data_IF_392357679761
#
_entry.id   IF_392357679761
#
_cell.length_a   1.000
_cell.length_b   1.000
_cell.length_c   1.000
_cell.angle_alpha   90.00
_cell.angle_beta   90.00
_cell.angle_gamma   90.00
#
_symmetry.space_group_name_H-M   'P 1'
#
loop_
_entity.id
_entity.type
_entity.pdbx_description
1 polymer ?
#
# COMPACT_ATOMS: atom_id res chain seq x y z
N UNK A 1 32.83 1.82 -65.15
CA UNK A 1 34.37 1.90 -65.91
C UNK A 1 35.27 1.74 -65.37
N UNK A 2 36.43 1.28 -65.40
CA UNK A 2 37.97 1.33 -64.45
C UNK A 2 38.72 2.87 -64.52
N UNK A 3 39.40 2.93 -63.75
CA UNK A 3 40.72 3.79 -63.92
C UNK A 3 41.18 3.88 -62.67
N UNK A 4 42.18 3.25 -62.10
CA UNK A 4 43.53 2.92 -61.64
C UNK A 4 43.70 4.05 -60.85
N UNK A 5 44.65 3.48 -59.74
CA UNK A 5 45.66 4.03 -58.65
C UNK A 5 46.91 4.91 -59.28
N UNK A 6 47.42 5.62 -58.81
CA UNK A 6 48.72 6.13 -58.74
C UNK A 6 48.82 6.59 -57.99
N UNK A 7 49.14 5.66 -56.81
CA UNK A 7 50.26 6.19 -55.59
C UNK A 7 51.33 6.51 -56.15
N UNK A 8 51.88 7.74 -56.26
CA UNK A 8 53.11 8.44 -56.10
C UNK A 8 53.94 8.36 -54.78
N UNK A 9 54.85 8.04 -54.57
CA UNK A 9 55.97 7.56 -53.66
C UNK A 9 56.45 9.01 -53.78
N UNK A 10 56.09 9.34 -51.77
CA UNK A 10 56.43 10.59 -51.68
C UNK A 10 57.85 10.75 -51.53
N UNK A 11 58.68 9.60 -51.52
CA UNK A 11 60.25 9.52 -51.25
C UNK A 11 60.69 10.32 -52.94
N UNK A 12 60.20 10.20 -53.84
CA UNK A 12 60.67 11.04 -55.08
C UNK A 12 60.64 11.83 -55.58
N UNK A 13 59.31 12.62 -55.17
CA UNK A 13 58.87 14.32 -55.14
C UNK A 13 59.86 15.10 -53.94
N UNK A 14 60.44 14.36 -53.32
CA UNK A 14 61.42 15.58 -52.47
C UNK A 14 62.38 15.19 -52.81
N UNK A 15 63.07 14.62 -53.90
CA UNK A 15 64.51 14.35 -54.16
C UNK A 15 64.39 15.04 -55.23
N UNK A 16 63.47 15.34 -56.09
CA UNK A 16 63.34 16.23 -57.30
C UNK A 16 63.08 17.52 -56.48
N UNK A 17 62.65 18.04 -55.72
CA UNK A 17 62.37 19.51 -55.31
C UNK A 17 63.65 19.46 -54.85
N UNK A 18 64.51 19.13 -54.05
CA UNK A 18 65.45 19.27 -53.67
C UNK A 18 66.31 19.59 -54.83
N UNK A 19 66.41 18.68 -55.90
CA UNK A 19 67.28 18.86 -57.19
C UNK A 19 66.91 20.41 -57.81
N UNK A 20 65.79 21.12 -57.41
CA UNK A 20 65.46 21.95 -58.27
C UNK A 20 66.12 23.37 -57.83
N UNK A 21 65.82 23.31 -56.49
CA UNK A 21 66.39 24.24 -55.32
C UNK A 21 68.09 24.28 -55.30
N UNK A 22 68.87 23.08 -55.66
CA UNK A 22 70.24 22.95 -55.89
C UNK A 22 70.35 23.84 -57.47
N UNK A 23 69.82 23.43 -58.45
CA UNK A 23 69.94 24.32 -59.60
C UNK A 23 69.60 25.31 -60.07
N UNK A 24 68.87 26.01 -58.75
CA UNK A 24 68.17 27.60 -58.53
C UNK A 24 69.30 28.29 -58.31
N UNK A 25 70.13 27.71 -57.05
CA UNK A 25 71.13 28.52 -56.27
C UNK A 25 72.67 28.09 -56.94
N UNK A 26 72.99 27.72 -57.78
CA UNK A 26 73.98 27.68 -58.93
C UNK A 26 73.54 28.44 -59.72
N UNK A 27 72.73 28.33 -60.51
CA UNK A 27 72.30 29.47 -62.16
C UNK A 27 72.41 31.34 -61.35
N UNK A 28 72.64 31.77 -60.27
CA UNK A 28 72.41 33.36 -59.82
C UNK A 28 74.03 33.98 -60.12
N UNK A 29 74.94 33.07 -60.29
CA UNK A 29 76.14 33.10 -60.11
C UNK A 29 76.84 33.70 -61.50
N UNK A 30 76.58 33.78 -62.62
CA UNK A 30 77.74 34.54 -63.91
C UNK A 30 75.94 35.00 -64.67
N UNK A 31 75.95 36.56 -64.09
CA UNK A 31 75.81 37.72 -64.96
C UNK A 31 75.74 39.00 -64.49
N UNK A 32 77.52 39.32 -64.54
CA UNK A 32 77.78 40.58 -64.25
C UNK A 32 77.92 41.68 -64.92
N UNK A 33 76.74 42.03 -65.44
CA UNK A 33 76.76 43.09 -66.75
C UNK A 33 77.11 44.65 -65.53
N UNK A 34 78.12 45.03 -66.13
CA UNK A 34 78.90 45.85 -65.23
C UNK A 34 78.21 47.44 -65.81
N UNK A 35 77.07 47.81 -65.03
CA UNK A 35 76.70 48.73 -65.07
C UNK A 35 76.71 49.76 -63.85
N UNK A 36 78.37 50.94 -64.31
CA UNK A 36 78.59 52.10 -62.99
C UNK A 36 77.30 52.56 -63.17
N UNK A 37 76.13 52.46 -61.68
CA UNK A 37 75.56 53.01 -61.22
C UNK A 37 76.16 54.12 -59.88
N UNK A 38 75.91 55.64 -59.56
CA UNK A 38 76.53 56.29 -58.89
C UNK A 38 76.21 55.99 -57.44
N UNK A 39 77.09 56.13 -56.11
CA UNK A 39 75.91 55.69 -55.11
C UNK A 39 74.84 56.90 -54.81
N UNK A 40 74.08 55.86 -54.80
CA UNK A 40 72.64 56.04 -54.76
C UNK A 40 72.49 55.49 -52.77
N UNK A 41 71.98 56.80 -52.45
CA UNK A 41 71.78 57.15 -50.96
C UNK A 41 70.86 56.31 -50.15
N UNK A 42 70.48 54.67 -50.70
CA UNK A 42 69.36 53.60 -50.01
C UNK A 42 70.05 52.79 -49.28
N UNK A 43 71.39 52.15 -49.40
CA UNK A 43 72.06 51.00 -49.26
C UNK A 43 72.20 51.70 -47.66
N UNK A 44 72.69 52.90 -47.32
CA UNK A 44 72.76 52.77 -45.33
C UNK A 44 71.33 52.71 -44.66
N UNK A 45 70.38 53.26 -45.65
CA UNK A 45 69.17 53.12 -45.04
C UNK A 45 68.56 51.99 -44.88
N UNK A 46 68.83 50.53 -45.93
CA UNK A 46 68.32 49.53 -45.42
C UNK A 46 69.23 48.58 -44.43
N UNK A 47 70.85 49.19 -44.50
CA UNK A 47 71.60 48.54 -43.63
C UNK A 47 70.96 49.18 -42.01
N UNK A 48 70.91 50.30 -41.74
CA UNK A 48 70.22 50.66 -40.69
C UNK A 48 69.30 50.08 -40.31
N UNK A 49 68.11 49.83 -41.06
CA UNK A 49 67.09 49.08 -40.78
C UNK A 49 67.40 47.56 -40.68
N UNK A 50 67.84 46.97 -41.19
CA UNK A 50 68.08 45.36 -40.50
C UNK A 50 69.15 45.43 -39.28
N UNK A 51 70.43 46.54 -39.00
CA UNK A 51 71.21 46.71 -37.59
C UNK A 51 69.96 47.14 -36.96
N UNK A 52 68.41 48.07 -37.00
CA UNK A 52 67.56 48.15 -36.07
C UNK A 52 66.94 46.96 -35.79
N UNK A 53 66.01 46.01 -37.10
CA UNK A 53 65.54 44.81 -37.12
C UNK A 53 66.24 43.75 -35.90
N UNK A 54 68.04 43.68 -35.80
CA UNK A 54 68.55 43.19 -35.20
C UNK A 54 68.54 43.23 -33.61
N UNK A 55 68.97 44.57 -33.53
CA UNK A 55 68.61 44.93 -31.98
C UNK A 55 67.76 44.80 -31.36
N UNK A 56 66.12 44.94 -32.35
CA UNK A 56 64.71 45.13 -31.64
C UNK A 56 64.58 43.40 -31.21
N UNK A 57 65.15 42.37 -32.28
CA UNK A 57 65.44 40.92 -32.06
C UNK A 57 66.50 40.02 -31.08
N UNK A 58 67.33 40.83 -31.02
CA UNK A 58 67.94 40.77 -29.46
C UNK A 58 67.58 41.34 -28.09
N UNK A 59 66.78 42.23 -28.23
CA UNK A 59 65.74 42.83 -27.55
C UNK A 59 64.85 42.23 -26.95
N UNK A 60 64.25 41.23 -27.93
CA UNK A 60 63.47 40.16 -27.74
C UNK A 60 63.48 39.06 -26.90
N UNK A 61 64.92 38.58 -27.20
CA UNK A 61 65.60 37.54 -27.13
C UNK A 61 66.07 36.99 -25.84
N UNK A 62 66.47 38.73 -25.17
CA UNK A 62 66.81 38.79 -24.04
C UNK A 62 65.39 39.07 -23.02
N UNK A 63 64.07 39.91 -23.47
CA UNK A 63 63.03 39.50 -22.38
C UNK A 63 62.65 38.38 -22.65
N UNK A 64 62.51 37.03 -23.51
CA UNK A 64 62.56 36.09 -23.45
C UNK A 64 62.88 35.33 -22.52
N UNK A 65 63.96 35.50 -22.77
CA UNK A 65 65.02 35.02 -21.66
C UNK A 65 64.38 35.03 -19.88
N UNK A 66 64.59 36.62 -20.19
CA UNK A 66 63.95 37.23 -18.60
C UNK A 66 62.87 36.39 -18.62
N UNK A 67 61.89 36.60 -19.28
CA UNK A 67 60.56 36.05 -18.79
C UNK A 67 60.62 34.30 -18.35
N UNK A 68 61.17 33.93 -18.76
CA UNK A 68 61.69 32.29 -19.24
C UNK A 68 62.42 31.92 -17.39
N UNK A 69 63.57 32.95 -17.51
CA UNK A 69 64.23 32.83 -15.66
C UNK A 69 62.91 33.41 -14.80
N UNK A 70 62.46 34.10 -15.30
CA UNK A 70 61.21 34.75 -13.86
C UNK A 70 60.33 33.98 -14.04
N UNK A 71 60.11 32.92 -14.89
CA UNK A 71 58.97 31.96 -14.70
C UNK A 71 59.79 30.59 -14.39
N UNK A 72 60.92 30.24 -13.90
CA UNK A 72 61.39 29.24 -13.61
C UNK A 72 62.10 29.75 -12.38
N UNK A 73 61.73 30.99 -11.58
CA UNK A 73 62.14 31.61 -10.43
C UNK A 73 60.80 31.20 -9.61
N UNK A 74 59.45 31.33 -10.33
CA UNK A 74 58.57 31.52 -9.67
C UNK A 74 58.09 30.29 -9.48
N UNK A 75 57.93 29.64 -10.35
CA UNK A 75 57.97 27.49 -10.38
C UNK A 75 58.51 26.90 -9.25
N UNK A 76 59.69 27.36 -9.25
CA UNK A 76 60.93 27.22 -7.98
C UNK A 76 60.19 27.35 -6.28
N UNK A 77 59.35 28.54 -6.44
CA UNK A 77 58.80 29.33 -5.11
C UNK A 77 57.60 28.36 -4.54
N UNK A 78 57.12 27.65 -5.86
CA UNK A 78 55.70 27.56 -5.21
C UNK A 78 55.74 26.00 -4.95
N UNK A 79 54.60 25.57 -4.34
CA UNK A 79 54.97 24.05 -3.62
C UNK A 79 54.66 23.58 -4.85
N UNK A 80 55.45 22.28 -4.78
CA UNK A 80 55.09 21.16 -5.96
C UNK A 80 53.19 20.55 -5.80
N UNK A 81 53.18 20.65 -7.24
CA UNK A 81 51.90 19.99 -7.06
C UNK A 81 51.49 18.27 -7.08
N UNK A 82 50.58 17.81 -6.56
CA UNK A 82 50.65 16.59 -6.55
C UNK A 82 49.79 16.33 -7.91
N UNK A 83 50.49 14.94 -8.66
CA UNK A 83 49.26 14.68 -9.80
C UNK A 83 48.85 13.59 -9.68
N UNK A 84 47.25 13.49 -9.61
CA UNK A 84 46.61 12.46 -9.36
C UNK A 84 46.60 11.28 -10.16
N UNK A 85 46.69 9.78 -9.31
CA UNK A 85 46.95 8.78 -9.75
C UNK A 85 45.67 7.79 -9.57
N UNK A 86 45.62 6.88 -10.17
CA UNK A 86 44.88 5.68 -10.54
C UNK A 86 43.88 5.27 -8.99
N UNK A 87 42.60 5.67 -8.01
CA UNK A 87 42.58 5.32 -6.78
C UNK A 87 42.51 6.22 -5.87
N UNK A 88 43.72 7.62 -6.04
CA UNK A 88 43.55 8.51 -5.06
C UNK A 88 42.33 9.65 -4.98
N UNK A 89 42.16 9.76 -3.85
CA UNK A 89 41.06 10.80 -3.27
C UNK A 89 41.53 11.98 -2.88
N UNK A 90 40.68 12.60 -2.61
CA UNK A 90 41.09 14.18 -2.47
C UNK A 90 41.51 14.65 -1.48
N UNK A 91 40.96 13.78 -0.09
CA UNK A 91 41.17 13.26 1.12
C UNK A 91 42.37 12.76 1.93
N UNK A 92 42.90 11.53 1.31
CA UNK A 92 44.11 10.77 1.43
C UNK A 92 45.47 12.03 0.49
N UNK A 93 45.02 12.69 -0.31
CA UNK A 93 45.96 13.48 -0.61
C UNK A 93 46.46 14.66 0.44
N UNK A 94 45.28 15.43 0.71
CA UNK A 94 45.32 16.59 1.91
C UNK A 94 45.92 15.79 3.02
N UNK A 95 45.15 14.47 3.59
CA UNK A 95 45.92 14.02 4.67
C UNK A 95 47.66 13.59 4.83
N UNK A 96 47.81 12.77 3.54
CA UNK A 96 49.43 12.60 3.22
C UNK A 96 49.92 14.09 3.70
N UNK A 97 49.64 15.15 2.94
CA UNK A 97 50.15 16.44 2.54
C UNK A 97 50.59 16.71 4.30
N UNK A 98 49.73 16.93 5.32
CA UNK A 98 49.72 17.44 6.49
C UNK A 98 50.15 16.57 7.00
N UNK A 99 50.31 15.41 7.18
CA UNK A 99 50.96 14.36 8.16
C UNK A 99 52.45 14.24 8.11
N UNK A 100 52.54 14.39 6.20
CA UNK A 100 54.08 13.52 6.20
C UNK A 100 54.70 14.57 5.68
N UNK A 101 54.38 16.23 4.87
CA UNK A 101 54.98 17.26 4.76
C UNK A 101 55.06 18.38 5.90
N UNK A 102 53.95 18.42 6.61
CA UNK A 102 53.62 19.28 7.72
C UNK A 102 54.06 18.83 9.61
N UNK A 103 53.41 17.42 9.54
CA UNK A 103 54.38 16.83 10.77
C UNK A 103 52.68 17.38 11.90
N UNK A 104 51.33 17.52 11.00
CA UNK A 104 50.03 17.91 12.05
C UNK A 104 49.31 16.07 12.01
N UNK A 105 49.31 16.33 13.59
CA UNK A 105 48.80 15.42 14.12
C UNK A 105 47.50 14.61 13.12
N UNK A 106 47.56 13.38 13.33
CA UNK A 106 46.07 12.52 12.84
C UNK A 106 44.84 13.16 13.00
N UNK A 107 44.59 13.73 14.55
CA UNK A 107 43.35 14.14 14.83
C UNK A 107 42.74 15.65 14.47
N UNK A 108 44.11 16.18 14.46
CA UNK A 108 44.21 17.73 13.70
C UNK A 108 43.78 17.80 12.30
N UNK A 109 44.54 16.78 11.79
CA UNK A 109 44.38 16.42 9.98
C UNK A 109 42.96 15.81 9.85
N UNK A 110 42.39 15.11 10.57
CA UNK A 110 40.93 14.75 10.55
C UNK A 110 39.96 15.69 10.32
N UNK A 111 39.99 16.85 11.93
CA UNK A 111 39.49 18.14 11.64
C UNK A 111 39.70 18.81 10.61
N UNK A 112 40.79 19.61 10.05
CA UNK A 112 41.02 20.10 8.92
C UNK A 112 40.76 19.39 7.55
N UNK A 113 40.74 18.32 7.20
CA UNK A 113 40.38 18.07 5.80
C UNK A 113 38.82 18.15 6.06
N UNK A 114 37.83 17.61 7.03
CA UNK A 114 36.47 17.47 7.36
C UNK A 114 36.23 19.21 7.08
N UNK A 115 36.17 20.28 7.21
CA UNK A 115 35.65 21.71 6.86
C UNK A 115 36.77 22.18 5.76
N UNK A 116 37.49 21.56 4.61
CA UNK A 116 37.91 22.39 3.78
C UNK A 116 37.36 21.52 2.65
N UNK A 117 37.26 22.13 1.79
CA UNK A 117 36.61 22.07 0.35
C UNK A 117 37.73 20.93 -0.44
N UNK A 118 36.89 19.82 -0.57
CA UNK A 118 37.74 18.89 -1.14
C UNK A 118 36.86 18.25 -2.18
N UNK A 119 37.26 18.74 -3.57
CA UNK A 119 36.42 18.22 -4.95
C UNK A 119 36.36 16.76 -4.99
N UNK A 120 35.24 16.24 -5.30
CA UNK A 120 35.21 14.89 -5.53
C UNK A 120 34.43 15.24 -6.32
N UNK A 121 33.91 13.87 -7.59
CA UNK A 121 35.17 13.59 -7.87
C UNK A 121 36.41 13.75 -8.38
N UNK A 122 37.49 13.10 -8.12
CA UNK A 122 38.74 13.64 -8.45
C UNK A 122 39.29 12.77 -9.45
N UNK A 123 39.54 13.38 -11.08
CA UNK A 123 39.95 12.42 -12.19
C UNK A 123 41.94 12.65 -11.73
N UNK A 124 41.89 10.89 -12.46
CA UNK A 124 43.61 11.22 -12.65
C UNK A 124 43.91 11.82 -13.87
N UNK A 125 45.30 12.67 -13.52
CA UNK A 125 45.65 13.85 -14.13
C UNK A 125 45.66 15.21 -13.40
N UNK A 126 44.60 15.23 -12.46
CA UNK A 126 44.45 16.56 -12.06
C UNK A 126 45.92 16.59 -11.38
N UNK A 127 46.13 18.09 -11.37
CA UNK A 127 46.91 18.82 -10.13
C UNK A 127 46.14 19.15 -8.93
N UNK A 128 47.08 18.53 -7.72
CA UNK A 128 46.34 19.34 -6.16
C UNK A 128 47.71 19.85 -5.67
N UNK A 129 47.20 21.21 -5.54
CA UNK A 129 48.10 22.11 -5.10
C UNK A 129 47.34 22.45 -3.48
N UNK A 130 48.48 21.81 -2.28
CA UNK A 130 48.00 21.84 -0.98
C UNK A 130 48.84 22.59 -0.56
N UNK A 131 48.09 23.84 0.52
CA UNK A 131 48.66 24.53 1.38
C UNK A 131 48.15 24.73 2.74
N UNK A 132 48.98 25.15 3.25
CA UNK A 132 48.49 25.29 4.64
C UNK A 132 49.22 27.00 5.64
N UNK A 133 47.96 27.54 6.14
CA UNK A 133 48.28 29.37 6.04
C UNK A 133 47.57 29.37 7.46
N UNK A 134 47.54 29.43 8.81
CA UNK A 134 47.48 30.12 9.84
C UNK A 134 46.29 29.31 10.87
N UNK A 135 47.29 27.60 10.43
CA UNK A 135 46.37 26.92 10.98
C UNK A 135 45.61 26.43 10.23
N UNK A 136 45.41 26.41 8.86
CA UNK A 136 44.17 26.26 7.86
C UNK A 136 44.77 25.34 6.81
N UNK A 137 44.30 24.26 6.46
CA UNK A 137 44.52 23.86 5.00
C UNK A 137 43.48 24.18 4.36
N UNK A 138 43.99 24.28 2.78
CA UNK A 138 43.07 24.60 1.72
C UNK A 138 43.91 23.64 0.73
N UNK A 139 43.28 23.69 -0.66
CA UNK A 139 43.84 22.99 -1.89
C UNK A 139 43.17 23.35 -2.79
N UNK A 140 43.92 23.75 -3.94
CA UNK A 140 43.46 23.98 -5.34
C UNK A 140 43.35 23.18 -6.67
N UNK A 141 42.29 22.79 -7.43
CA UNK A 141 42.66 21.58 -8.12
C UNK A 141 42.74 22.11 -9.80
N UNK A 142 43.35 22.07 -10.38
CA UNK A 142 43.55 22.09 -11.73
C UNK A 142 44.05 21.41 -12.59
N UNK A 143 43.33 21.24 -14.21
CA UNK A 143 43.21 20.48 -14.89
C UNK A 143 44.73 19.13 -14.98
N UNK A 144 45.85 19.66 -15.11
CA UNK A 144 46.81 18.91 -15.24
C UNK A 144 46.98 18.39 -16.74
N UNK A 145 47.17 16.68 -16.78
CA UNK A 145 46.97 16.30 -17.57
C UNK A 145 45.72 15.54 -18.37
N UNK A 146 45.24 15.59 -17.55
CA UNK A 146 43.72 15.27 -17.55
C UNK A 146 42.54 15.46 -18.53
N UNK A 147 41.93 14.86 -19.47
CA UNK A 147 40.98 15.48 -20.57
C UNK A 147 39.89 16.76 -20.06
N UNK A 148 39.19 16.64 -19.34
CA UNK A 148 38.84 17.34 -18.75
C UNK A 148 38.81 18.50 -17.55
N UNK A 149 38.72 19.82 -17.33
CA UNK A 149 38.55 20.47 -16.43
C UNK A 149 38.20 20.77 -15.24
N UNK A 150 38.24 20.51 -13.57
CA UNK A 150 37.24 20.07 -12.78
C UNK A 150 35.98 21.14 -13.24
N UNK A 151 36.23 22.54 -13.49
CA UNK A 151 35.21 23.28 -13.41
C UNK A 151 34.00 22.51 -14.46
N UNK A 152 34.53 21.80 -15.37
CA UNK A 152 33.22 21.36 -16.43
C UNK A 152 33.10 20.17 -15.95
N UNK A 153 33.47 19.20 -15.46
CA UNK A 153 33.13 18.13 -14.12
C UNK A 153 32.16 18.50 -13.21
N UNK A 154 32.53 19.75 -12.22
CA UNK A 154 31.13 19.54 -11.49
C UNK A 154 29.98 20.43 -11.98
N UNK A 155 30.62 20.96 -13.19
CA UNK A 155 28.73 21.38 -14.15
C UNK A 155 28.37 20.36 -14.45
N UNK A 156 28.73 19.53 -15.13
CA UNK A 156 28.16 18.10 -15.49
C UNK A 156 27.74 17.60 -13.80
N UNK A 157 27.99 17.20 -12.85
CA UNK A 157 27.77 16.27 -11.76
C UNK A 157 26.81 16.68 -11.44
N UNK A 158 26.60 18.69 -11.11
CA UNK A 158 25.47 19.56 -10.31
C UNK A 158 24.74 19.29 -11.73
N UNK A 159 24.99 19.30 -12.89
CA UNK A 159 23.64 18.90 -13.75
C UNK A 159 22.71 17.68 -13.87
N UNK A 160 23.54 16.39 -13.26
CA UNK A 160 23.15 15.20 -13.45
C UNK A 160 22.43 14.97 -12.08
N UNK A 161 23.22 16.03 -10.80
CA UNK A 161 22.30 15.84 -9.70
C UNK A 161 20.79 16.66 -9.41
N UNK A 162 20.79 17.47 -10.07
CA UNK A 162 19.59 18.53 -10.55
C UNK A 162 18.34 17.87 -11.14
N UNK A 163 18.64 16.89 -12.31
CA UNK A 163 18.50 16.20 -13.26
C UNK A 163 17.42 15.02 -12.43
N UNK A 164 18.48 14.02 -11.30
CA UNK A 164 18.43 12.75 -10.57
C UNK A 164 16.81 13.74 -9.51
N UNK A 165 17.58 14.63 -8.81
CA UNK A 165 16.39 15.14 -8.23
C UNK A 165 15.03 15.91 -8.81
N UNK A 166 14.85 16.23 -9.74
CA UNK A 166 13.84 16.56 -10.72
C UNK A 166 12.98 15.14 -10.73
N UNK A 167 13.74 14.43 -11.70
CA UNK A 167 13.17 12.72 -11.26
C UNK A 167 12.52 12.32 -10.09
N UNK A 168 13.14 12.47 -9.21
CA UNK A 168 12.84 11.82 -8.08
C UNK A 168 11.09 12.30 -7.63
N UNK A 169 11.43 13.68 -7.55
CA UNK A 169 10.54 14.76 -7.12
C UNK A 169 9.22 14.18 -7.97
N UNK A 170 9.26 13.94 -9.00
CA UNK A 170 8.43 13.72 -10.16
C UNK A 170 7.77 12.48 -9.84
N UNK A 171 8.81 11.31 -9.23
CA UNK A 171 7.87 10.38 -9.14
C UNK A 171 7.25 10.53 -7.46
N UNK A 172 7.82 10.84 -6.83
CA UNK A 172 7.71 11.08 -5.49
C UNK A 172 5.76 11.60 -5.89
N UNK A 173 5.78 12.76 -6.60
CA UNK A 173 4.20 13.68 -6.84
C UNK A 173 3.42 12.60 -7.36
N UNK A 174 4.22 11.70 -8.44
CA UNK A 174 3.08 10.47 -8.73
C UNK A 174 2.80 9.64 -8.13
N UNK A 175 3.39 8.99 -7.23
CA UNK A 175 3.51 7.87 -5.92
C UNK A 175 2.20 8.97 -5.11
N UNK A 176 2.55 10.01 -5.12
CA UNK A 176 1.54 10.79 -3.71
C UNK A 176 0.02 10.76 -4.68
N UNK A 177 0.29 11.47 -5.66
CA UNK A 177 -1.33 10.89 -6.62
C UNK A 177 -2.08 9.84 -6.12
N UNK A 178 -0.94 8.57 -6.63
CA UNK A 178 -1.61 7.03 -6.72
C UNK A 178 -2.40 6.67 -5.10
N UNK A 179 -1.38 7.33 -4.60
CA UNK A 179 -1.82 6.67 -2.91
C UNK A 179 -3.22 7.39 -2.91
N UNK A 180 -3.02 9.02 -3.34
CA UNK A 180 -4.26 9.36 -2.19
C UNK A 180 -5.69 8.98 -3.75
N UNK A 181 -5.43 8.39 -4.70
CA UNK A 181 -6.19 8.12 -5.68
C UNK A 181 -7.32 6.97 -4.62
N UNK A 182 -6.16 5.66 -4.31
CA UNK A 182 -6.59 4.35 -3.90
C UNK A 182 -7.17 4.86 -2.61
N UNK A 183 -6.49 5.02 -1.72
CA UNK A 183 -7.30 5.88 -0.42
C UNK A 183 -8.46 5.76 -0.44
N UNK A 184 -9.01 6.82 -1.96
CA UNK A 184 -10.31 7.05 -2.11
C UNK A 184 -11.36 5.96 -2.31
N UNK A 185 -10.71 5.76 -3.29
CA UNK A 185 -11.31 4.11 -3.86
C UNK A 185 -11.73 3.34 -2.74
N UNK A 186 -10.45 2.90 -1.58
CA UNK A 186 -10.79 1.77 -0.63
C UNK A 186 -11.58 2.46 0.29
N UNK A 187 -11.58 4.02 0.34
CA UNK A 187 -12.79 4.29 1.03
C UNK A 187 -13.84 4.52 0.91
N UNK A 188 -14.21 4.82 0.08
CA UNK A 188 -16.23 4.53 -0.78
C UNK A 188 -15.93 2.77 -1.03
N UNK A 189 -14.88 2.17 -1.07
CA UNK A 189 -15.42 0.76 -1.01
C UNK A 189 -16.05 -0.05 0.61
N UNK A 190 -15.06 0.62 1.32
CA UNK A 190 -15.33 0.45 2.95
C UNK A 190 -16.94 1.00 2.97
N UNK A 191 -17.43 2.23 2.56
CA UNK A 191 -18.79 2.75 2.95
C UNK A 191 -19.69 1.92 1.87
N UNK A 192 -19.64 1.32 0.86
CA UNK A 192 -20.60 0.52 0.13
C UNK A 192 -20.41 -1.66 0.81
N UNK A 193 -19.62 -1.50 1.61
CA UNK A 193 -19.39 -2.77 1.96
C UNK A 193 -20.09 -2.66 3.45
N UNK A 194 -19.69 -1.48 3.95
CA UNK A 194 -20.60 -1.39 5.48
C UNK A 194 -22.15 -1.37 5.09
N UNK A 195 -22.62 -0.50 4.05
CA UNK A 195 -24.13 -0.31 4.07
C UNK A 195 -24.72 -1.78 3.31
N UNK A 196 -24.30 -3.01 2.61
CA UNK A 196 -24.22 -3.89 2.30
C UNK A 196 -24.25 -4.96 4.37
N UNK A 197 -23.61 -5.04 4.50
CA UNK A 197 -23.11 -5.09 5.77
C UNK A 197 -24.82 -4.98 6.62
N UNK A 198 -25.20 -3.66 7.01
CA UNK A 198 -26.14 -3.27 7.58
C UNK A 198 -27.60 -3.76 6.91
N UNK A 199 -27.88 -3.81 5.81
CA UNK A 199 -28.76 -4.41 4.25
C UNK A 199 -28.69 -6.15 4.84
N UNK A 200 -27.94 -6.64 4.82
CA UNK A 200 -27.99 -8.03 5.13
C UNK A 200 -28.08 -8.42 6.49
N UNK A 201 -27.44 -7.79 7.58
CA UNK A 201 -28.26 -7.99 8.69
C UNK A 201 -29.74 -7.98 9.15
N UNK A 202 -30.21 -6.35 8.61
CA UNK A 202 -31.74 -6.34 8.84
C UNK A 202 -32.59 -7.57 7.92
N UNK A 203 -31.97 -8.02 6.88
CA UNK A 203 -32.58 -8.98 6.18
C UNK A 203 -32.58 -10.52 7.13
N UNK A 204 -31.33 -10.47 8.03
CA UNK A 204 -31.19 -11.46 9.04
C UNK A 204 -32.33 -11.37 10.00
N UNK A 205 -32.28 -10.44 10.43
CA UNK A 205 -33.01 -9.89 11.56
C UNK A 205 -34.72 -10.14 11.27
N UNK A 206 -35.09 -9.56 10.38
CA UNK A 206 -36.29 -10.59 9.36
C UNK A 206 -36.56 -11.12 9.71
N UNK A 207 -36.08 -12.23 8.75
CA UNK A 207 -35.97 -13.45 8.49
C UNK A 207 -36.12 -14.22 10.25
N UNK A 208 -34.97 -14.03 10.73
CA UNK A 208 -35.54 -14.43 12.17
C UNK A 208 -36.88 -14.29 13.33
N UNK A 209 -37.50 -13.43 12.74
CA UNK A 209 -38.44 -12.29 13.28
C UNK A 209 -39.35 -13.81 12.50
N UNK A 210 -39.37 -13.68 11.37
CA UNK A 210 -40.61 -14.41 10.75
C UNK A 210 -40.35 -15.91 10.84
N UNK A 211 -39.12 -16.79 10.87
CA UNK A 211 -38.51 -17.91 11.62
C UNK A 211 -39.57 -18.31 12.36
N UNK A 212 -39.23 -17.38 13.52
CA UNK A 212 -39.87 -17.64 15.17
C UNK A 212 -41.45 -17.56 15.33
N UNK A 213 -42.05 -16.62 14.31
CA UNK A 213 -43.47 -16.52 14.00
C UNK A 213 -44.04 -17.52 13.86
N UNK A 214 -43.25 -17.96 12.43
CA UNK A 214 -44.14 -19.57 12.03
C UNK A 214 -43.69 -20.73 12.84
N UNK A 215 -42.56 -20.91 13.37
CA UNK A 215 -42.44 -21.44 14.89
C UNK A 215 -43.54 -21.70 15.51
N UNK A 216 -43.76 -20.94 15.98
CA UNK A 216 -44.72 -20.29 17.28
C UNK A 216 -46.21 -20.78 16.58
N UNK A 217 -46.50 -21.08 15.54
CA UNK A 217 -47.57 -20.95 14.33
C UNK A 217 -47.53 -22.07 14.77
N UNK A 218 -46.64 -22.79 13.87
CA UNK A 218 -46.58 -24.27 14.05
C UNK A 218 -46.65 -25.20 15.35
N UNK A 219 -45.92 -24.81 16.37
CA UNK A 219 -46.31 -25.18 17.81
C UNK A 219 -47.55 -25.01 18.43
N UNK A 220 -48.24 -23.96 17.90
CA UNK A 220 -49.78 -23.74 18.49
C UNK A 220 -50.76 -24.30 17.35
N UNK A 221 -50.86 -24.63 16.21
CA UNK A 221 -51.59 -25.30 15.22
C UNK A 221 -51.38 -27.12 15.75
N UNK A 222 -50.06 -27.45 15.84
CA UNK A 222 -49.66 -29.11 16.01
C UNK A 222 -50.17 -28.82 18.07
N UNK A 223 -50.29 -28.21 18.62
CA UNK A 223 -50.80 -28.37 19.85
C UNK A 223 -52.46 -28.62 19.41
N UNK A 224 -53.35 -28.14 18.84
CA UNK A 224 -54.36 -27.87 18.56
C UNK A 224 -54.68 -29.11 18.34
N UNK A 225 -54.22 -29.69 17.39
CA UNK A 225 -54.36 -30.80 16.45
C UNK A 225 -54.31 -32.11 17.50
N UNK A 226 -53.25 -31.94 18.47
CA UNK A 226 -53.12 -33.01 19.18
C UNK A 226 -54.18 -32.46 21.09
N UNK A 227 -55.26 -31.89 20.54
CA UNK A 227 -56.08 -31.40 21.81
C UNK A 227 -57.41 -31.84 21.45
N UNK A 228 -57.48 -32.42 22.96
CA UNK A 228 -59.31 -32.32 23.10
C UNK A 228 -60.09 -31.23 24.16
N UNK A 229 -60.67 -30.82 24.08
CA UNK A 229 -61.73 -29.57 24.40
C UNK A 229 -62.55 -30.57 25.06
N UNK A 230 -62.82 -29.54 25.95
CA UNK A 230 -64.16 -29.87 26.83
C UNK A 230 -64.79 -28.98 27.75
N UNK A 231 -66.00 -29.12 27.81
CA UNK A 231 -67.08 -28.42 28.43
C UNK A 231 -67.39 -29.16 30.08
N UNK A 232 -66.85 -28.39 30.81
CA UNK A 232 -67.31 -29.20 32.25
C UNK A 232 -68.08 -28.37 33.30
N UNK A 233 -68.99 -28.97 33.86
CA UNK A 233 -69.84 -28.06 34.69
C UNK A 233 -70.88 -29.55 35.65
N UNK A 234 -71.76 -28.87 36.53
CA UNK A 234 -72.52 -29.52 37.39
C UNK A 234 -73.81 -30.06 36.69
N UNK A 235 -74.07 -31.32 36.49
CA UNK A 235 -75.04 -31.56 36.16
C UNK A 235 -76.03 -30.89 36.05
N UNK A 236 -76.26 -29.87 36.88
CA UNK A 236 -77.60 -29.21 37.36
C UNK A 236 -77.57 -28.21 36.04
N UNK A 237 -76.60 -27.51 35.93
CA UNK A 237 -76.32 -26.17 35.61
C UNK A 237 -75.63 -26.30 34.11
N UNK A 238 -75.55 -27.68 33.64
CA UNK A 238 -75.23 -28.55 32.36
C UNK A 238 -76.91 -28.44 32.03
N UNK A 239 -77.89 -29.20 32.56
CA UNK A 239 -79.37 -29.43 32.17
C UNK A 239 -79.99 -28.52 32.11
N UNK A 240 -80.17 -26.92 33.01
CA UNK A 240 -81.18 -25.87 33.04
C UNK A 240 -80.15 -24.82 31.91
N UNK A 241 -78.86 -24.69 31.30
CA UNK A 241 -78.47 -24.29 30.38
C UNK A 241 -78.76 -25.00 29.00
N UNK A 242 -79.66 -26.08 28.57
CA UNK A 242 -79.87 -26.54 27.91
C UNK A 242 -78.77 -27.10 27.17
N UNK A 243 -77.53 -27.52 27.88
CA UNK A 243 -76.44 -28.05 27.13
C UNK A 243 -76.20 -29.56 26.81
N UNK A 244 -76.92 -29.92 28.20
CA UNK A 244 -77.33 -31.89 28.41
C UNK A 244 -78.98 -32.08 28.40
N UNK A 245 -79.44 -32.77 27.70
CA UNK A 245 -80.70 -33.64 28.24
C UNK A 245 -80.96 -34.83 28.41
N UNK A 246 -81.33 -35.18 29.39
CA UNK A 246 -81.79 -36.05 30.18
C UNK A 246 -83.22 -36.60 29.71
N UNK A 247 -84.16 -37.64 29.37
CA UNK A 247 -85.08 -38.18 28.75
C UNK A 247 -85.95 -37.93 30.32
N UNK A 248 -87.17 -38.13 30.27
CA UNK A 248 -88.03 -38.32 31.59
C UNK A 248 -88.27 -40.27 31.54
N UNK A 249 -88.02 -39.86 33.29
CA UNK A 249 -87.99 -41.68 33.62
C UNK A 249 -86.44 -42.23 33.49
N UNK A 250 -85.17 -41.32 32.91
CA UNK A 250 -83.82 -42.10 32.78
C UNK A 250 -83.79 -42.91 31.76
N UNK A 251 -84.82 -43.53 31.04
CA UNK A 251 -84.73 -44.73 30.16
C UNK A 251 -83.66 -44.39 28.85
N UNK A 252 -83.13 -43.23 28.20
CA UNK A 252 -82.43 -43.18 27.25
C UNK A 252 -81.03 -42.47 27.55
N UNK A 253 -80.89 -42.55 28.67
CA UNK A 253 -79.66 -41.65 29.73
C UNK A 253 -79.60 -40.38 29.18
N UNK A 254 -78.20 -39.56 29.32
CA UNK A 254 -78.04 -38.56 28.91
C UNK A 254 -77.39 -38.15 27.77
N UNK A 255 -77.74 -37.04 27.39
CA UNK A 255 -77.23 -36.97 25.60
C UNK A 255 -76.96 -34.93 25.67
N UNK A 256 -75.92 -34.99 24.34
CA UNK A 256 -75.75 -33.48 24.28
C UNK A 256 -76.62 -32.78 23.69
N UNK A 257 -76.93 -31.80 23.60
CA UNK A 257 -78.15 -30.73 23.04
C UNK A 257 -77.63 -29.58 22.03
N UNK A 258 -77.60 -28.76 23.01
CA UNK A 258 -77.10 -27.22 22.19
C UNK A 258 -75.98 -27.02 22.57
N UNK A 259 -75.02 -27.08 22.52
CA UNK A 259 -73.75 -26.85 22.15
C UNK A 259 -72.82 -26.28 21.11
N UNK A 260 -72.15 -25.26 21.11
CA UNK A 260 -71.38 -24.43 20.03
C UNK A 260 -70.27 -24.86 20.39
N UNK A 261 -69.29 -24.19 19.79
CA UNK A 261 -68.11 -24.71 19.59
C UNK A 261 -67.21 -23.55 20.76
N UNK A 262 -67.80 -22.26 21.11
CA UNK A 262 -67.56 -21.21 21.62
C UNK A 262 -67.44 -21.76 23.31
N UNK A 263 -68.61 -22.63 23.59
CA UNK A 263 -69.05 -23.46 24.82
C UNK A 263 -67.54 -24.45 25.78
N UNK A 264 -66.64 -24.80 24.78
CA UNK A 264 -65.44 -25.86 25.31
C UNK A 264 -64.20 -24.90 25.06
N UNK A 265 -64.67 -24.22 26.49
CA UNK A 265 -63.32 -23.40 27.02
C UNK A 265 -62.33 -23.68 27.60
N UNK A 266 -62.67 -25.57 27.60
CA UNK A 266 -61.28 -26.45 28.48
C UNK A 266 -60.79 -26.72 27.29
N UNK A 267 -59.02 -27.13 27.41
CA UNK A 267 -58.60 -27.46 26.07
C UNK A 267 -57.30 -28.17 26.95
N UNK A 268 -57.25 -29.76 26.74
CA UNK A 268 -55.68 -29.99 27.24
C UNK A 268 -55.07 -30.91 26.01
N UNK A 269 -53.61 -30.64 25.90
CA UNK A 269 -52.88 -31.08 24.80
C UNK A 269 -52.52 -32.55 25.13
N UNK A 270 -53.12 -33.81 24.30
CA UNK A 270 -52.78 -34.52 24.84
C UNK A 270 -51.25 -35.62 24.69
N UNK A 271 -50.80 -34.50 24.14
CA UNK A 271 -49.20 -35.21 24.22
C UNK A 271 -48.62 -35.05 25.08
N UNK A 272 -48.77 -33.83 26.38
CA UNK A 272 -48.11 -33.24 27.33
C UNK A 272 -49.07 -34.11 28.58
N UNK A 273 -50.26 -34.47 28.81
CA UNK A 273 -51.02 -34.80 29.73
C UNK A 273 -52.60 -35.76 28.86
N UNK A 274 -52.83 -37.00 29.59
CA UNK A 274 -53.64 -37.78 29.30
C UNK A 274 -54.81 -37.30 30.81
N UNK A 275 -54.88 -36.60 30.97
CA UNK A 275 -56.18 -36.55 32.20
C UNK A 275 -56.37 -35.00 32.25
N UNK A 276 -57.61 -34.41 32.33
CA UNK A 276 -58.74 -33.74 32.83
C UNK A 276 -58.92 -33.60 34.22
N UNK A 277 -58.28 -32.87 34.94
CA UNK A 277 -58.35 -32.57 36.36
C UNK A 277 -59.37 -31.47 36.91
N UNK A 278 -60.29 -31.76 37.72
CA UNK A 278 -61.52 -31.40 37.86
C UNK A 278 -61.33 -30.73 39.81
N UNK A 279 -61.40 -29.56 39.96
CA UNK A 279 -61.48 -29.46 41.06
C UNK A 279 -63.42 -29.63 41.66
N UNK A 280 -63.87 -29.64 42.80
CA UNK A 280 -64.89 -29.14 43.79
C UNK A 280 -65.50 -27.87 43.72
N UNK A 281 -64.00 -27.13 43.80
CA UNK A 281 -64.42 -25.59 44.24
C UNK A 281 -64.86 -24.82 42.80
N UNK A 282 -64.33 -25.47 41.76
CA UNK A 282 -64.75 -24.72 40.25
C UNK A 282 -66.08 -25.01 39.97
N UNK A 283 -66.79 -26.01 40.82
CA UNK A 283 -68.22 -26.22 40.71
C UNK A 283 -69.20 -25.36 41.49
N UNK A 284 -68.80 -25.17 42.76
CA UNK A 284 -69.36 -24.86 43.88
C UNK A 284 -69.80 -26.54 44.40
N UNK A 285 -69.20 -26.87 44.86
CA UNK A 285 -69.36 -28.15 45.27
C UNK A 285 -69.10 -28.51 46.60
N UNK A 286 -69.35 -29.45 47.64
CA UNK A 286 -68.33 -29.58 48.87
C UNK A 286 -67.50 -30.60 48.56
N UNK A 287 -68.08 -31.42 47.55
CA UNK A 287 -67.71 -33.01 47.06
C UNK A 287 -68.24 -33.55 45.60
N UNK A 288 -67.13 -33.99 44.95
CA UNK A 288 -67.02 -34.49 43.68
C UNK A 288 -67.43 -36.23 44.04
N UNK A 289 -69.09 -36.55 43.83
CA UNK A 289 -69.26 -38.10 44.11
C UNK A 289 -69.23 -38.54 43.31
N UNK A 290 -69.45 -38.29 41.56
CA UNK A 290 -69.40 -38.57 40.22
C UNK A 290 -69.12 -37.84 39.03
N UNK A 291 -68.44 -38.06 38.53
CA UNK A 291 -68.22 -37.54 36.99
C UNK A 291 -68.77 -38.45 35.67
N UNK A 292 -69.02 -37.79 34.63
CA UNK A 292 -69.86 -38.23 33.79
C UNK A 292 -68.72 -37.80 32.26
N UNK A 293 -69.16 -38.37 31.24
CA UNK A 293 -68.17 -37.94 30.19
C UNK A 293 -69.41 -38.04 29.04
N UNK A 294 -69.53 -37.28 27.99
CA UNK A 294 -70.26 -37.27 26.83
C UNK A 294 -69.73 -36.95 25.93
N UNK A 295 -69.22 -37.48 24.98
CA UNK A 295 -70.70 -38.21 24.45
C UNK A 295 -70.49 -40.07 24.62
N UNK A 296 -71.22 -40.87 24.86
CA UNK A 296 -71.50 -42.20 24.95
C UNK A 296 -70.73 -42.97 24.51
N UNK A 297 -70.40 -42.66 23.29
CA UNK A 297 -69.70 -43.92 22.37
C UNK A 297 -68.18 -43.99 22.91
N UNK A 298 -67.75 -43.30 23.52
CA UNK A 298 -66.61 -43.24 24.38
C UNK A 298 -66.90 -43.82 25.81
N UNK A 299 -66.08 -44.92 26.19
CA UNK A 299 -66.84 -46.03 27.09
C UNK A 299 -65.96 -45.90 28.30
N UNK A 300 -66.78 -46.11 29.22
CA UNK A 300 -65.65 -45.91 30.62
C UNK A 300 -64.93 -47.31 30.81
N UNK A 301 -63.82 -47.19 31.67
CA UNK A 301 -62.92 -48.42 31.73
C UNK A 301 -62.23 -48.43 30.29
N UNK A 302 -62.43 -48.47 29.16
CA UNK A 302 -62.12 -49.04 27.37
C UNK A 302 -61.42 -47.80 27.19
N UNK A 303 -61.98 -45.91 27.13
CA UNK A 303 -61.69 -45.48 26.34
C UNK A 303 -61.09 -44.22 27.48
N UNK A 304 -61.39 -44.02 28.40
CA UNK A 304 -61.27 -43.71 29.71
C UNK A 304 -61.91 -43.95 31.42
N UNK A 305 -60.79 -43.22 32.27
CA UNK A 305 -61.55 -44.05 33.64
C UNK A 305 -61.49 -42.69 34.32
N UNK A 306 -62.36 -42.63 35.59
CA UNK A 306 -62.08 -41.73 36.39
C UNK A 306 -61.94 -41.89 37.68
N UNK A 307 -60.51 -41.17 38.22
CA UNK A 307 -60.70 -41.35 39.46
C UNK A 307 -60.75 -40.01 40.52
N UNK A 308 -61.23 -40.35 41.31
CA UNK A 308 -61.85 -39.37 42.74
C UNK A 308 -61.24 -39.43 43.65
N UNK A 309 -60.39 -38.77 44.27
CA UNK A 309 -59.95 -38.47 45.75
C UNK A 309 -60.95 -38.73 46.56
N UNK A 310 -60.07 -39.47 47.25
CA UNK A 310 -60.56 -40.23 49.02
C UNK A 310 -61.55 -38.99 49.68
N UNK A 311 -61.22 -37.48 49.59
CA UNK A 311 -61.85 -36.76 50.45
C UNK A 311 -63.14 -35.74 49.26
N UNK A 312 -63.17 -36.03 47.84
CA UNK A 312 -64.18 -36.09 46.78
C UNK A 312 -63.99 -34.53 46.15
N UNK A 313 -62.48 -33.63 46.90
CA UNK A 313 -62.44 -32.69 46.35
C UNK A 313 -61.67 -32.52 45.10
N UNK A 314 -61.25 -33.40 44.93
CA UNK A 314 -60.46 -33.58 43.05
C UNK A 314 -60.92 -34.99 42.43
N UNK A 315 -61.03 -34.86 41.08
CA UNK A 315 -61.53 -36.11 40.27
C UNK A 315 -60.35 -35.33 39.33
N UNK A 316 -59.82 -36.86 38.60
CA UNK A 316 -59.07 -36.71 37.70
C UNK A 316 -59.73 -38.03 36.49
N UNK A 317 -59.99 -37.24 35.33
CA UNK A 317 -60.48 -38.19 34.12
C UNK A 317 -59.30 -38.54 33.10
N UNK A 318 -58.95 -39.75 33.28
CA UNK A 318 -57.52 -40.51 32.59
C UNK A 318 -57.96 -40.94 31.29
N UNK A 319 -57.73 -40.40 29.79
CA UNK A 319 -58.04 -40.62 28.55
C UNK A 319 -56.84 -41.46 28.47
N UNK A 320 -57.42 -43.03 28.09
CA UNK A 320 -56.75 -44.02 27.91
C UNK A 320 -56.40 -44.13 26.12
N UNK A 321 -57.40 -43.74 25.21
CA UNK A 321 -57.57 -44.10 24.16
C UNK A 321 -57.31 -42.24 23.45
N UNK A 322 -56.14 -41.91 23.57
CA UNK A 322 -56.14 -40.56 23.01
C UNK A 322 -56.34 -40.44 21.46
N UNK A 323 -56.28 -41.27 20.90
CA UNK A 323 -56.87 -41.28 19.86
C UNK A 323 -58.18 -41.01 18.95
N UNK A 324 -58.83 -41.49 20.24
CA UNK A 324 -60.92 -41.21 19.91
C UNK A 324 -60.85 -39.32 20.75
N UNK A 325 -59.66 -39.33 21.19
CA UNK A 325 -60.13 -37.59 21.99
C UNK A 325 -59.59 -36.72 20.81
N UNK A 326 -58.59 -37.17 20.13
CA UNK A 326 -57.66 -35.48 19.50
C UNK A 326 -59.22 -35.06 18.37
N UNK A 327 -58.91 -33.84 19.24
CA UNK A 327 -59.87 -32.91 18.08
C UNK A 327 -61.62 -32.63 18.97
N UNK A 328 -61.38 -34.14 19.40
CA UNK A 328 -62.66 -34.66 20.38
C UNK A 328 -63.25 -33.54 21.02
N UNK A 329 -64.39 -33.29 20.99
CA UNK A 329 -65.23 -32.31 22.03
C UNK A 329 -66.37 -33.16 23.03
N UNK A 330 -66.02 -32.76 24.23
CA UNK A 330 -66.62 -33.33 24.91
C UNK A 330 -67.07 -33.27 26.36
N UNK A 331 -68.60 -33.52 27.04
CA UNK A 331 -69.22 -32.89 28.10
C UNK A 331 -68.31 -33.77 28.96
N UNK A 332 -68.25 -32.85 30.07
CA UNK A 332 -67.67 -33.58 31.78
C UNK A 332 -68.84 -33.04 32.54
N UNK A 333 -69.82 -33.71 33.10
CA UNK A 333 -70.90 -33.27 34.09
C UNK A 333 -70.25 -34.00 35.33
N UNK A 334 -70.56 -33.57 36.43
CA UNK A 334 -69.93 -33.51 38.38
C UNK A 334 -71.51 -33.54 38.91
N UNK A 335 -70.95 -34.28 39.58
CA UNK A 335 -72.62 -34.66 41.01
C UNK A 335 -71.80 -34.71 42.44
#
# INVERSE_FOLDING_TARGET
MKKIKKRISIRNSLVLILCFILIIGVSFMISCKKKEVAPTAQVPDLQAKVDELQRELAGKDSEINQLKEETARIQRSLPSAYEVQPGDNHWQIGYDYLTTKRGVSPEETGRMLTNAYLLDPLLVGFKVWNFMDEGQYGSFVLQGSAKVCPGSLIRVDTKKIAEEKLKLENEIAKLKEEIEKQSMEFTAKIEELEKEREELKSQIDSLNQEAANLQGQNTDLDSRLNSVYYLAGTKKNLKANGKIKGTFLGLSGMKIKDVSFEDFQGRIDLRETDAIELSAEDFNLSAIKKVGLLPKHVKKDIDYRVEIAGDGQSASVILRNKDKFLLARIVLYVK
#
